data_IF_737623322528
#
_entry.id   IF_737623322528
#
_cell.length_a   1.000
_cell.length_b   1.000
_cell.length_c   1.000
_cell.angle_alpha   90.00
_cell.angle_beta   90.00
_cell.angle_gamma   90.00
#
_symmetry.space_group_name_H-M   'P 1'
#
loop_
_entity.id
_entity.type
_entity.pdbx_description
1 polymer ?
#
# COMPACT_ATOMS: atom_id res chain seq x y z
N UNK A 1 7.24 -37.21 2.45
CA UNK A 1 8.09 -36.09 3.92
C UNK A 1 7.74 -34.82 3.08
N UNK A 2 6.78 -33.90 3.67
CA UNK A 2 6.55 -32.45 3.55
C UNK A 2 8.04 -32.03 3.30
N UNK A 3 8.67 -31.20 2.82
CA UNK A 3 9.58 -30.20 3.31
C UNK A 3 9.67 -29.19 3.93
N UNK A 4 10.34 -28.89 5.34
CA UNK A 4 9.91 -28.13 6.43
C UNK A 4 9.95 -27.06 6.00
N UNK A 5 11.07 -26.61 5.27
CA UNK A 5 11.64 -25.26 4.43
C UNK A 5 10.79 -24.62 3.53
N UNK A 6 10.22 -25.08 2.92
CA UNK A 6 8.80 -24.72 2.12
C UNK A 6 7.71 -24.23 2.92
N UNK A 7 7.61 -24.87 4.35
CA UNK A 7 6.45 -24.15 5.09
C UNK A 7 6.87 -22.89 5.34
N UNK A 8 8.19 -23.24 5.86
CA UNK A 8 8.31 -21.49 6.59
C UNK A 8 8.93 -20.63 5.10
N UNK A 9 9.21 -20.96 4.24
CA UNK A 9 9.15 -19.62 3.16
C UNK A 9 7.70 -19.20 2.77
N UNK A 10 6.68 -20.00 2.62
CA UNK A 10 5.16 -19.46 2.29
C UNK A 10 4.68 -19.16 3.70
N UNK A 11 5.48 -19.13 4.98
CA UNK A 11 4.74 -18.54 5.98
C UNK A 11 5.54 -17.21 5.63
N UNK A 12 6.95 -16.99 5.74
CA UNK A 12 7.45 -15.46 5.60
C UNK A 12 6.83 -14.42 4.14
N UNK A 13 7.24 -15.62 3.61
CA UNK A 13 6.37 -14.81 2.17
C UNK A 13 4.52 -14.39 2.14
N UNK A 14 3.82 -15.00 3.20
CA UNK A 14 2.41 -14.49 3.72
C UNK A 14 2.29 -13.75 4.37
N UNK A 15 3.62 -13.49 5.16
CA UNK A 15 3.71 -11.93 6.03
C UNK A 15 3.82 -10.36 5.71
N UNK A 16 5.25 -11.11 4.85
CA UNK A 16 5.94 -9.61 3.77
C UNK A 16 4.55 -9.13 2.98
N UNK A 17 3.74 -10.11 1.90
CA UNK A 17 2.89 -9.99 1.16
C UNK A 17 1.86 -9.25 2.37
N UNK A 18 1.57 -9.58 3.25
CA UNK A 18 0.71 -9.06 4.07
C UNK A 18 0.58 -7.16 4.35
N UNK A 19 2.08 -7.07 4.95
CA UNK A 19 2.40 -6.21 5.32
C UNK A 19 2.64 -4.87 4.16
N UNK A 20 3.36 -5.20 3.12
CA UNK A 20 2.73 -4.70 1.50
C UNK A 20 1.69 -4.15 1.26
N UNK A 21 0.86 -5.37 1.21
CA UNK A 21 -0.31 -4.68 1.18
C UNK A 21 -1.23 -3.66 1.63
N UNK A 22 -0.51 -3.65 3.27
CA UNK A 22 -1.29 -3.00 4.60
C UNK A 22 -0.68 -1.48 4.28
N UNK A 23 0.72 -1.42 3.52
CA UNK A 23 1.23 -0.09 3.48
C UNK A 23 1.05 0.63 2.09
N UNK A 24 0.69 -0.16 1.37
CA UNK A 24 0.25 0.43 -0.28
C UNK A 24 -1.28 0.78 0.03
N UNK A 25 -1.99 -0.06 1.26
CA UNK A 25 -3.13 0.62 0.69
C UNK A 25 -3.20 2.03 1.77
N UNK A 26 -2.52 2.07 2.97
CA UNK A 26 -2.22 3.50 3.78
C UNK A 26 -1.70 4.84 3.01
N UNK A 27 -0.76 4.29 2.10
CA UNK A 27 0.27 5.05 1.42
C UNK A 27 -0.36 4.82 -0.09
N UNK A 28 -1.58 5.93 -0.76
CA UNK A 28 -2.02 5.64 -1.79
C UNK A 28 -2.06 6.43 -2.46
N UNK A 29 -1.85 7.97 -1.86
CA UNK A 29 -0.99 8.51 -2.98
C UNK A 29 -0.65 8.70 -4.59
N UNK A 30 -1.59 9.01 -5.15
CA UNK A 30 -0.86 9.13 -6.65
C UNK A 30 -0.52 10.37 -7.26
N UNK A 31 0.75 10.06 -7.95
CA UNK A 31 1.38 10.84 -8.73
C UNK A 31 0.68 12.08 -9.01
N UNK A 32 -0.19 12.33 -9.38
CA UNK A 32 -1.63 13.69 -9.51
C UNK A 32 -1.55 14.86 -8.45
N UNK A 33 -1.32 13.93 -7.27
CA UNK A 33 -1.28 14.66 -5.83
C UNK A 33 -0.24 15.40 -5.14
N UNK A 34 0.59 15.45 -6.38
CA UNK A 34 1.71 15.91 -5.72
C UNK A 34 2.24 17.27 -6.74
N UNK A 35 3.20 18.39 -6.19
CA UNK A 35 3.21 19.32 -7.28
C UNK A 35 4.81 18.77 -7.75
N UNK A 36 5.44 18.30 -7.66
CA UNK A 36 6.56 17.49 -8.59
C UNK A 36 6.52 16.10 -8.54
N UNK A 37 7.17 15.98 -9.69
CA UNK A 37 7.23 14.26 -9.71
C UNK A 37 8.73 14.18 -8.39
N UNK A 38 9.08 14.98 -8.15
CA UNK A 38 10.48 14.72 -7.21
C UNK A 38 9.93 14.41 -5.92
N UNK A 39 9.22 15.11 -5.58
CA UNK A 39 7.80 14.72 -4.20
C UNK A 39 7.23 13.32 -4.54
N UNK A 40 6.72 12.96 -5.41
CA UNK A 40 5.75 11.83 -5.60
C UNK A 40 7.30 10.68 -5.65
N UNK A 41 8.50 10.72 -6.08
CA UNK A 41 9.34 9.74 -6.12
C UNK A 41 9.62 9.52 -4.82
N UNK A 42 10.26 10.25 -4.22
CA UNK A 42 10.34 10.75 -2.22
C UNK A 42 9.62 10.00 -1.65
N UNK A 43 7.88 10.66 -1.94
CA UNK A 43 7.08 9.48 -1.03
C UNK A 43 7.16 8.05 -1.69
N UNK A 44 7.69 7.29 -2.58
CA UNK A 44 8.06 6.34 -3.14
C UNK A 44 8.90 5.82 -2.45
N UNK A 45 9.89 6.51 -2.27
CA UNK A 45 11.22 5.94 -1.34
C UNK A 45 10.71 5.86 0.26
N UNK A 46 9.93 6.82 0.70
CA UNK A 46 9.41 6.72 1.91
C UNK A 46 8.60 5.01 2.31
N UNK A 47 7.53 4.77 1.21
CA UNK A 47 6.65 3.74 1.36
C UNK A 47 7.72 2.56 1.44
N UNK A 48 8.55 2.62 0.22
CA UNK A 48 9.62 1.18 0.09
C UNK A 48 10.47 0.47 1.78
N UNK A 49 11.05 2.08 1.94
CA UNK A 49 11.46 2.30 3.26
C UNK A 49 10.72 1.40 4.48
N UNK A 50 9.20 2.33 4.68
CA UNK A 50 8.56 1.66 5.51
C UNK A 50 8.22 -0.05 5.53
N UNK A 51 8.02 -0.47 4.38
CA UNK A 51 7.85 -1.86 3.30
C UNK A 51 9.41 -2.55 4.21
N UNK A 52 10.20 -2.04 4.01
CA UNK A 52 11.55 -3.14 3.94
C UNK A 52 11.29 -3.12 5.71
N UNK A 53 11.80 -1.99 6.55
CA UNK A 53 11.65 -1.92 7.83
C UNK A 53 10.65 -2.54 8.64
N UNK A 54 9.51 -2.70 7.97
CA UNK A 54 8.44 -4.10 9.10
C UNK A 54 8.41 -5.41 7.97
N UNK A 55 8.84 -5.59 7.07
CA UNK A 55 9.25 -7.06 6.58
C UNK A 55 10.70 -7.59 7.17
N UNK A 56 11.82 -6.72 7.33
CA UNK A 56 12.89 -7.16 7.63
C UNK A 56 12.67 -7.12 9.70
N UNK A 57 11.73 -6.33 9.93
CA UNK A 57 12.00 -6.31 11.34
C UNK A 57 13.04 -5.26 12.01
N UNK A 58 13.11 -4.18 11.24
CA UNK A 58 13.78 -2.96 11.59
C UNK A 58 13.28 -1.92 12.26
N UNK A 59 13.61 -1.05 13.06
CA UNK A 59 12.66 0.10 13.60
C UNK A 59 11.42 0.15 13.29
N UNK A 60 11.02 -1.55 14.05
CA UNK A 60 9.61 -0.91 13.66
C UNK A 60 8.80 -0.71 14.65
N UNK A 61 8.88 -0.53 15.90
CA UNK A 61 8.39 0.56 16.87
C UNK A 61 7.90 1.94 16.00
N UNK A 62 9.42 2.83 15.76
CA UNK A 62 9.10 3.98 15.46
C UNK A 62 8.33 3.78 13.92
N UNK A 63 8.81 3.19 12.98
CA UNK A 63 8.00 3.13 11.83
C UNK A 63 6.70 2.70 11.47
N UNK A 64 6.06 2.01 12.42
CA UNK A 64 4.68 1.68 13.39
C UNK A 64 4.16 3.41 13.42
N UNK A 65 4.85 4.06 14.56
CA UNK A 65 4.17 5.20 15.28
C UNK A 65 4.10 6.50 13.64
N UNK A 66 5.18 6.27 12.56
CA UNK A 66 4.48 7.04 12.03
C UNK A 66 3.61 6.78 10.69
N UNK A 67 3.66 5.67 10.67
CA UNK A 67 2.55 4.93 9.38
C UNK A 67 1.20 5.22 10.04
N UNK A 68 0.84 5.26 11.90
CA UNK A 68 0.00 5.43 12.63
C UNK A 68 -0.52 6.90 12.30
N UNK A 69 0.55 7.91 12.24
CA UNK A 69 0.44 9.41 12.67
C UNK A 69 -0.26 9.63 10.83
N UNK A 70 0.49 9.22 9.69
CA UNK A 70 0.32 9.32 8.63
C UNK A 70 -1.12 8.61 8.23
N UNK A 71 -1.60 7.56 8.51
CA UNK A 71 -2.82 6.95 8.46
C UNK A 71 -3.91 8.18 9.00
N UNK A 72 -3.72 8.87 10.36
CA UNK A 72 -4.78 9.46 11.28
C UNK A 72 -4.89 10.84 10.47
N UNK A 73 -3.81 11.30 10.16
CA UNK A 73 -3.34 12.91 8.70
C UNK A 73 -4.12 12.54 7.87
N UNK A 74 -4.17 11.44 7.16
CA UNK A 74 -4.17 11.01 5.47
C UNK A 74 -6.02 10.53 5.29
N UNK A 75 -6.43 10.00 6.54
CA UNK A 75 -7.63 9.23 6.59
C UNK A 75 -8.62 9.35 5.29
N UNK A 76 -8.95 10.63 5.03
CA UNK A 76 -9.58 11.11 4.02
C UNK A 76 -9.77 11.28 2.71
N UNK A 77 -7.82 11.42 2.45
CA UNK A 77 -7.50 10.57 1.17
C UNK A 77 -7.19 9.65 0.83
N UNK A 78 -6.77 8.82 1.61
CA UNK A 78 -6.71 7.13 1.94
C UNK A 78 -8.29 6.90 1.47
N UNK A 79 -9.06 7.34 2.07
CA UNK A 79 -10.78 6.89 1.77
C UNK A 79 -11.01 7.13 -0.03
N UNK A 80 -10.79 8.41 -0.22
CA UNK A 80 -11.07 8.79 -1.49
C UNK A 80 -10.28 8.02 -2.30
N UNK A 81 -8.94 7.70 -2.07
CA UNK A 81 -8.29 6.98 -3.14
C UNK A 81 -8.61 5.39 -3.45
N UNK A 82 -9.05 4.78 -2.68
CA UNK A 82 -9.69 3.27 -2.57
C UNK A 82 -10.96 3.29 -3.19
N UNK A 83 -11.57 4.27 -2.88
CA UNK A 83 -12.73 4.68 -3.75
C UNK A 83 -13.09 4.82 -4.91
N UNK A 84 -12.16 5.58 -5.19
CA UNK A 84 -11.20 5.63 -7.03
C UNK A 84 -10.87 4.49 -7.65
N UNK A 85 -9.93 3.87 -7.15
CA UNK A 85 -9.36 2.72 -7.65
C UNK A 85 -10.57 1.60 -7.41
N UNK A 86 -11.51 1.61 -7.00
CA UNK A 86 -12.51 0.49 -6.91
C UNK A 86 -13.29 1.24 -8.37
N UNK A 87 -13.45 2.41 -8.53
CA UNK A 87 -14.27 2.47 -9.22
C UNK A 87 -13.77 1.97 -10.45
N UNK A 88 -12.41 2.34 -11.03
CA UNK A 88 -11.45 1.66 -12.03
C UNK A 88 -11.43 0.69 -12.33
N UNK A 89 -11.41 0.19 -10.92
CA UNK A 89 -11.48 -1.73 -11.44
C UNK A 89 -12.86 -2.36 -11.70
N UNK A 90 -13.70 -1.45 -11.20
CA UNK A 90 -15.03 -1.98 -12.37
C UNK A 90 -15.62 -1.34 -13.89
N UNK A 91 -14.26 -0.70 -14.15
CA UNK A 91 -14.42 -0.53 -15.89
C UNK A 91 -15.23 0.45 -16.20
N UNK A 92 -15.29 1.22 -17.57
CA UNK A 92 -16.35 1.85 -17.87
C UNK A 92 -17.74 1.08 -17.62
N UNK A 93 -19.12 1.87 -17.28
CA UNK A 93 -20.33 0.99 -17.40
C UNK A 93 -20.59 1.13 -18.84
N UNK A 94 -20.64 0.48 -19.74
CA UNK A 94 -21.51 0.30 -20.56
C UNK A 94 -23.15 0.75 -20.15
N UNK A 95 -23.20 1.95 -20.55
CA UNK A 95 -24.79 2.63 -20.99
C UNK A 95 -25.48 1.86 -21.58
N UNK A 96 -26.45 0.80 -21.51
CA UNK A 96 -27.31 0.46 -22.07
C UNK A 96 -27.48 1.74 -23.28
N UNK A 97 -27.37 0.96 -25.07
CA UNK A 97 -26.98 1.55 -26.02
C UNK A 97 -28.95 1.22 -25.97
N UNK A 98 -29.50 1.93 -25.78
CA UNK A 98 -31.31 2.01 -26.04
C UNK A 98 -31.43 2.29 -27.84
N UNK A 99 -31.25 1.28 -27.84
CA UNK A 99 -32.30 1.15 -29.35
C UNK A 99 -33.81 2.30 -30.18
#
# INVERSE_FOLDING_TARGET
MEDPDLELDVKLMSRHNRIRRRIENIYNKRAEEFDSKREYDDYLEEREDIVFNLCEGVEVESTEAKVRAYEAANASSIAANIAKKALEARGPTQLPSTL
#
